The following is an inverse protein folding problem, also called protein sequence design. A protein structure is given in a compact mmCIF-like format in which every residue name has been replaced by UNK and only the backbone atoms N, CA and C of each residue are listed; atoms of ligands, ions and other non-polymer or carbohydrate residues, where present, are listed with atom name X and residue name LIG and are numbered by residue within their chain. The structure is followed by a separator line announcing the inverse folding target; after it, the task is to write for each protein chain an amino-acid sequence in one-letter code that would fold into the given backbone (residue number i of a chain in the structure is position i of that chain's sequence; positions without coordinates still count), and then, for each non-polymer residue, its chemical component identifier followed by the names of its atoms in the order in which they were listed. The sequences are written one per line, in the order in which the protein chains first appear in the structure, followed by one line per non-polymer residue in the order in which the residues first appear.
data_IF_977216186404
#
_entry.id   IF_977216186404
#
_cell.length_a   1.000
_cell.length_b   1.000
_cell.length_c   1.000
_cell.angle_alpha   90.00
_cell.angle_beta   90.00
_cell.angle_gamma   90.00
#
_symmetry.space_group_name_H-M   'P 1'
#
loop_
_entity.id
_entity.type
_entity.pdbx_description
1 polymer ?
#
# COMPACT_ATOMS: atom_id res chain seq x y z
N UNK A 1 -20.64 2.01 -1.52
CA UNK A 1 -19.83 0.74 -1.94
C UNK A 1 -19.20 0.50 -3.58
N UNK A 2 -17.80 0.50 -3.21
CA UNK A 2 -16.92 0.96 -4.22
C UNK A 2 -17.04 -0.64 -4.89
N UNK A 3 -17.16 -0.82 -5.80
CA UNK A 3 -17.67 -1.64 -6.97
C UNK A 3 -15.89 -1.43 -7.57
N UNK A 4 -14.92 -2.47 -6.78
CA UNK A 4 -13.29 -2.61 -7.93
C UNK A 4 -13.42 -3.70 -8.60
N UNK A 5 -13.15 -3.58 -9.99
CA UNK A 5 -13.45 -4.45 -10.62
C UNK A 5 -11.47 -4.13 -11.25
N UNK A 6 -11.28 -5.47 -10.19
CA UNK A 6 -10.01 -5.48 -10.85
C UNK A 6 -9.55 -6.45 -12.23
N UNK A 7 -8.85 -6.21 -13.08
CA UNK A 7 -8.53 -6.43 -14.61
C UNK A 7 -7.64 -8.03 -13.85
N UNK A 8 -7.82 -8.97 -14.96
CA UNK A 8 -6.75 -9.97 -15.38
C UNK A 8 -5.16 -9.73 -14.85
N UNK A 9 -4.91 -8.42 -15.73
CA UNK A 9 -3.17 -8.35 -15.34
C UNK A 9 -3.77 -8.28 -13.99
N UNK A 10 -3.91 -6.93 -13.49
CA UNK A 10 -3.90 -7.05 -11.55
C UNK A 10 -4.03 -7.91 -10.85
N UNK A 11 -5.00 -9.30 -11.14
CA UNK A 11 -5.29 -9.76 -10.06
C UNK A 11 -4.15 -10.86 -10.58
N UNK A 12 -2.78 -11.10 -11.56
CA UNK A 12 -1.99 -11.72 -11.70
C UNK A 12 -0.77 -11.29 -11.28
N UNK A 13 -0.66 -9.52 -10.90
CA UNK A 13 0.33 -8.77 -10.12
C UNK A 13 0.08 -9.50 -8.94
N UNK A 14 -1.08 -9.22 -8.04
CA UNK A 14 -1.12 -9.28 -6.57
C UNK A 14 -0.86 -10.87 -5.97
N UNK A 15 -1.38 -11.61 -6.48
CA UNK A 15 -1.68 -13.18 -6.75
C UNK A 15 -0.08 -13.70 -6.86
N UNK A 16 0.91 -12.99 -7.57
CA UNK A 16 2.30 -13.60 -7.73
C UNK A 16 3.22 -12.42 -7.28
N UNK A 17 2.87 -11.51 -6.66
CA UNK A 17 3.54 -10.97 -5.38
C UNK A 17 4.30 -11.33 -4.63
N UNK A 18 5.67 -11.02 -4.34
CA UNK A 18 6.36 -11.73 -3.30
C UNK A 18 6.21 -11.43 -2.09
N UNK A 19 5.87 -10.05 -1.42
CA UNK A 19 4.97 -10.24 -0.28
C UNK A 19 4.01 -10.98 -0.02
N UNK A 20 2.83 -10.67 -0.65
CA UNK A 20 1.87 -12.24 -0.83
C UNK A 20 2.17 -13.85 -0.85
N UNK A 21 3.26 -14.28 -1.48
CA UNK A 21 3.86 -15.65 -1.30
C UNK A 21 4.80 -15.67 -0.05
N UNK A 22 5.41 -14.75 0.54
CA UNK A 22 5.47 -14.81 1.63
C UNK A 22 4.80 -14.92 3.19
N UNK A 23 4.24 -13.93 2.89
CA UNK A 23 2.63 -14.37 4.04
C UNK A 23 1.96 -15.59 3.92
N UNK A 24 2.06 -15.80 2.78
CA UNK A 24 0.98 -17.48 2.66
C UNK A 24 2.34 -18.52 3.64
N UNK A 25 3.25 -18.48 3.50
CA UNK A 25 4.59 -19.20 3.83
C UNK A 25 4.75 -18.94 5.59
N UNK A 26 4.15 -18.08 6.41
CA UNK A 26 4.60 -17.94 7.45
C UNK A 26 4.07 -19.28 8.10
N UNK A 27 4.97 -19.60 9.36
CA UNK A 27 4.96 -20.31 10.01
C UNK A 27 5.55 -20.00 11.48
N UNK A 28 4.86 -20.55 12.35
CA UNK A 28 3.53 -21.31 12.40
C UNK A 28 2.48 -20.48 12.01
N UNK A 29 1.47 -21.85 11.70
CA UNK A 29 0.11 -20.97 11.01
C UNK A 29 -0.71 -20.18 11.72
N UNK A 30 -1.74 -19.70 10.94
CA UNK A 30 -2.45 -18.15 11.82
C UNK A 30 -3.63 -18.96 12.49
N UNK A 31 -4.26 -18.54 13.74
CA UNK A 31 -5.09 -18.23 14.38
C UNK A 31 -6.30 -17.79 13.92
N UNK A 32 -7.33 -18.80 13.90
CA UNK A 32 -8.51 -17.76 13.70
C UNK A 32 -9.12 -17.16 14.73
N UNK A 33 -9.43 -15.34 14.18
CA UNK A 33 -10.27 -14.50 15.43
C UNK A 33 -11.16 -15.10 16.87
N UNK A 34 -12.07 -15.65 16.30
CA UNK A 34 -12.85 -16.97 17.65
C UNK A 34 -12.26 -17.70 18.43
N UNK A 35 -11.03 -17.58 18.29
CA UNK A 35 -9.98 -17.85 19.34
C UNK A 35 -9.09 -16.86 20.25
N UNK A 36 -8.75 -15.86 19.28
CA UNK A 36 -8.10 -14.89 19.87
C UNK A 36 -9.30 -14.22 20.61
N UNK A 37 -10.30 -13.68 20.73
CA UNK A 37 -11.17 -13.18 21.07
C UNK A 37 -11.73 -13.76 22.76
N UNK A 38 -11.32 -15.42 23.11
CA UNK A 38 -12.47 -15.80 24.05
C UNK A 38 -11.18 -15.40 25.29
N UNK A 39 -11.36 -14.98 26.39
CA UNK A 39 -10.80 -14.19 27.50
C UNK A 39 -10.55 -15.51 28.31
N UNK A 40 -11.12 -16.24 28.32
CA UNK A 40 -10.41 -17.45 29.16
C UNK A 40 -10.06 -18.50 28.28
N UNK A 41 -8.79 -18.39 27.27
CA UNK A 41 -8.37 -19.26 26.55
C UNK A 41 -7.09 -18.65 27.26
N UNK A 42 -6.38 -19.66 28.11
CA UNK A 42 -4.80 -19.86 28.57
C UNK A 42 -4.11 -19.79 27.24
N UNK A 43 -2.68 -19.32 26.64
CA UNK A 43 -2.26 -19.81 25.80
C UNK A 43 -1.29 -20.84 25.53
N UNK A 44 -1.30 -21.36 26.84
CA UNK A 44 -0.45 -23.06 26.82
C UNK A 44 -1.33 -23.78 27.46
N UNK A 45 -2.65 -24.08 27.51
CA UNK A 45 -3.61 -24.72 27.82
C UNK A 45 -4.34 -25.36 27.00
N UNK A 46 -4.42 -24.93 25.78
CA UNK A 46 -5.23 -25.83 24.26
C UNK A 46 -5.06 -27.19 24.37
N UNK A 47 -6.42 -27.73 24.08
CA UNK A 47 -6.09 -28.56 23.40
C UNK A 47 -5.80 -29.27 21.94
N UNK A 48 -4.96 -29.82 21.82
CA UNK A 48 -4.21 -30.33 20.20
C UNK A 48 -5.44 -29.90 19.09
N UNK A 49 -6.89 -30.59 19.51
CA UNK A 49 -7.51 -30.58 18.58
C UNK A 49 -7.66 -29.41 18.49
N UNK A 50 -8.21 -28.42 18.43
CA UNK A 50 -8.12 -27.29 18.91
C UNK A 50 -7.46 -26.45 17.66
N UNK A 51 -6.13 -26.24 18.19
CA UNK A 51 -4.61 -26.01 17.46
C UNK A 51 -5.04 -26.44 15.91
N UNK A 52 -4.57 -28.03 15.74
CA UNK A 52 -5.04 -28.13 14.66
C UNK A 52 -6.37 -28.16 13.53
N UNK A 53 -7.52 -27.81 14.14
CA UNK A 53 -8.65 -27.25 13.36
C UNK A 53 -8.19 -25.80 13.02
N UNK A 54 -7.55 -24.51 13.46
CA UNK A 54 -7.33 -23.82 13.09
C UNK A 54 -5.86 -23.23 12.25
N UNK A 55 -5.15 -24.39 12.57
CA UNK A 55 -3.88 -24.69 11.44
C UNK A 55 -4.34 -25.30 10.23
N UNK A 56 -5.28 -26.08 10.22
CA UNK A 56 -6.46 -26.98 9.11
C UNK A 56 -6.85 -25.08 8.14
N UNK A 57 -7.31 -24.66 8.86
CA UNK A 57 -8.25 -23.64 8.32
C UNK A 57 -7.13 -22.11 7.92
N UNK A 58 -6.02 -21.96 8.49
CA UNK A 58 -4.84 -21.23 7.30
C UNK A 58 -4.37 -22.60 6.13
N UNK A 59 -4.08 -23.32 6.51
CA UNK A 59 -3.78 -24.16 5.30
C UNK A 59 -4.63 -24.47 4.32
N UNK A 60 -5.82 -24.89 4.49
CA UNK A 60 -7.06 -24.87 3.72
C UNK A 60 -7.30 -23.12 2.77
N UNK A 61 -7.01 -21.94 3.65
CA UNK A 61 -6.57 -20.17 2.77
C UNK A 61 -5.70 -20.32 1.86
N UNK A 62 -4.64 -21.02 2.44
CA UNK A 62 -3.37 -21.51 1.53
C UNK A 62 -3.94 -22.08 0.02
N UNK A 63 -3.74 -23.42 0.19
CA UNK A 63 -4.97 -24.75 -0.91
C UNK A 63 -5.26 -24.44 -1.44
N UNK A 64 -6.49 -23.21 -1.23
CA UNK A 64 -7.24 -22.39 -2.16
C UNK A 64 -6.75 -21.50 -3.04
N UNK A 65 -5.94 -20.56 -2.66
CA UNK A 65 -5.35 -19.73 -2.91
C UNK A 65 -4.30 -19.94 -3.60
N UNK A 66 -3.51 -21.15 -3.87
CA UNK A 66 -2.80 -22.09 -5.00
C UNK A 66 -3.49 -22.23 -6.03
N UNK A 67 -4.23 -23.19 -5.77
CA UNK A 67 -5.64 -23.31 -6.57
C UNK A 67 -5.72 -22.23 -7.66
N UNK A 68 -5.95 -21.01 -7.38
CA UNK A 68 -6.42 -20.01 -7.56
C UNK A 68 -5.42 -19.69 -8.68
N UNK A 69 -4.28 -19.80 -8.51
CA UNK A 69 -3.35 -19.17 -8.78
C UNK A 69 -3.12 -19.62 -10.28
N UNK A 70 -2.64 -21.18 -10.14
CA UNK A 70 -2.92 -21.95 -11.00
C UNK A 70 -4.18 -21.87 -12.00
N UNK A 71 -5.62 -21.74 -11.79
CA UNK A 71 -6.24 -21.24 -12.47
C UNK A 71 -5.97 -19.41 -13.62
N UNK A 72 -5.67 -18.66 -12.38
CA UNK A 72 -5.29 -17.71 -13.09
C UNK A 72 -4.73 -17.62 -14.17
N UNK A 73 -3.41 -18.27 -13.97
CA UNK A 73 -2.29 -19.20 -15.34
C UNK A 73 -2.86 -19.30 -16.37
N UNK A 74 -3.96 -20.12 -16.17
CA UNK A 74 -4.76 -21.01 -17.46
C UNK A 74 -5.70 -19.34 -17.42
N UNK A 75 -6.23 -18.72 -17.56
CA UNK A 75 -7.12 -17.33 -18.14
C UNK A 75 -8.44 -17.70 -17.90
N UNK A 76 -8.34 -18.56 -16.17
CA UNK A 76 -9.94 -18.56 -15.97
C UNK A 76 -10.41 -17.34 -14.84
N UNK A 77 -11.53 -16.69 -15.20
CA UNK A 77 -11.55 -15.31 -14.44
C UNK A 77 -12.80 -15.20 -13.38
N UNK A 78 -12.93 -16.76 -12.53
CA UNK A 78 -13.93 -16.67 -11.19
C UNK A 78 -13.23 -15.88 -10.06
N UNK A 79 -14.12 -15.16 -9.68
CA UNK A 79 -14.18 -14.06 -8.77
C UNK A 79 -14.11 -14.62 -7.25
N UNK A 80 -14.43 -15.63 -6.96
CA UNK A 80 -14.56 -16.75 -5.39
C UNK A 80 -12.76 -16.39 -5.01
N UNK A 81 -12.08 -16.54 -5.74
CA UNK A 81 -10.98 -16.35 -5.44
C UNK A 81 -10.46 -15.07 -4.24
N UNK A 82 -10.97 -13.86 -4.95
CA UNK A 82 -10.83 -12.54 -3.92
C UNK A 82 -10.95 -12.97 -2.65
N UNK A 83 -12.18 -13.77 -2.70
CA UNK A 83 -13.32 -13.74 -1.37
C UNK A 83 -12.04 -14.59 -0.09
N UNK A 84 -10.87 -15.47 -0.84
CA UNK A 84 -10.44 -16.37 -0.09
C UNK A 84 -9.66 -15.68 0.68
N UNK A 85 -8.66 -14.38 -0.50
CA UNK A 85 -7.68 -13.70 -0.02
C UNK A 85 -8.01 -12.67 1.16
N UNK A 86 -9.31 -12.34 0.81
CA UNK A 86 -10.01 -11.79 1.96
C UNK A 86 -9.80 -12.03 2.85
N UNK A 87 -10.47 -13.33 3.37
CA UNK A 87 -10.65 -14.07 4.48
C UNK A 87 -8.95 -14.26 5.09
N UNK A 88 -7.96 -14.37 3.92
CA UNK A 88 -6.93 -14.62 4.69
C UNK A 88 -6.01 -13.40 5.50
N UNK A 89 -5.92 -12.39 4.68
CA UNK A 89 -5.87 -10.73 5.15
C UNK A 89 -6.97 -10.60 6.55
N UNK A 90 -8.14 -10.85 6.71
CA UNK A 90 -8.87 -10.77 7.57
C UNK A 90 -8.26 -11.60 9.01
N UNK A 91 -7.89 -12.91 8.50
CA UNK A 91 -7.29 -13.47 10.12
C UNK A 91 -6.07 -13.12 10.27
N UNK A 92 -5.09 -12.39 9.29
CA UNK A 92 -3.65 -11.86 10.02
C UNK A 92 -3.94 -10.57 10.57
N UNK A 93 -4.60 -9.95 9.94
CA UNK A 93 -5.42 -8.65 10.60
C UNK A 93 -5.64 -8.54 12.35
N UNK A 94 -6.51 -9.83 12.41
CA UNK A 94 -6.73 -10.57 13.61
C UNK A 94 -5.29 -10.78 14.59
N UNK A 95 -4.97 -11.64 14.21
CA UNK A 95 -3.59 -11.88 15.34
C UNK A 95 -2.89 -10.37 15.06
N UNK A 96 -2.17 -9.69 14.40
CA UNK A 96 -1.52 -8.74 14.43
C UNK A 96 -2.64 -7.30 15.52
N UNK A 97 -3.49 -7.31 15.73
CA UNK A 97 -4.60 -6.76 16.51
C UNK A 97 -4.72 -7.59 17.74
N UNK A 98 -4.37 -8.41 17.74
CA UNK A 98 -4.43 -9.36 19.07
C UNK A 98 -3.23 -9.82 19.52
N UNK A 99 -2.15 -9.55 18.79
CA UNK A 99 -0.26 -9.67 19.30
C UNK A 99 -0.21 -9.36 19.92
N UNK A 100 -0.31 -8.01 20.44
CA UNK A 100 0.27 -6.86 21.23
C UNK A 100 -0.86 -6.81 22.48
N UNK A 101 -2.01 -7.62 22.63
CA UNK A 101 -3.00 -7.72 23.84
C UNK A 101 -2.81 -9.08 24.50
N UNK A 102 -1.23 -9.98 25.20
CA UNK A 102 -1.58 -10.46 25.79
C UNK A 102 -0.92 -10.29 27.31
N UNK A 103 -1.60 -10.73 28.08
CA UNK A 103 -0.95 -10.88 29.93
C UNK A 103 0.36 -11.93 30.01
N UNK A 104 1.14 -11.79 30.63
CA UNK A 104 2.30 -12.35 31.26
C UNK A 104 1.98 -14.00 31.43
N UNK A 105 3.34 -14.35 29.78
CA UNK A 105 2.89 -15.78 29.60
C UNK A 105 2.47 -16.50 28.62
N UNK A 106 2.92 -15.72 27.40
CA UNK A 106 3.04 -16.41 26.17
C UNK A 106 4.30 -17.33 25.80
N UNK A 107 3.73 -18.39 25.00
CA UNK A 107 5.04 -19.23 24.33
C UNK A 107 5.86 -18.50 23.56
N UNK A 108 7.16 -19.03 23.00
CA UNK A 108 8.02 -18.66 22.00
C UNK A 108 7.62 -18.45 21.04
N UNK A 109 6.96 -19.59 20.11
CA UNK A 109 6.33 -20.22 19.11
C UNK A 109 5.31 -18.70 18.86
N UNK A 110 4.65 -18.04 19.34
CA UNK A 110 3.35 -17.09 19.44
C UNK A 110 4.04 -16.20 19.12
N UNK A 111 4.76 -15.56 19.73
CA UNK A 111 5.71 -14.55 19.92
C UNK A 111 6.85 -14.41 18.34
N UNK A 112 7.44 -15.53 18.02
CA UNK A 112 7.91 -15.82 16.66
C UNK A 112 6.85 -15.24 15.35
N UNK A 113 5.70 -16.14 15.59
CA UNK A 113 4.61 -16.16 14.77
C UNK A 113 4.18 -14.66 14.48
N UNK A 114 3.69 -14.00 15.29
CA UNK A 114 3.43 -12.48 15.79
C UNK A 114 4.13 -11.74 15.29
N UNK A 115 5.63 -11.83 15.16
CA UNK A 115 6.53 -11.19 14.67
C UNK A 115 6.50 -11.46 13.46
N UNK A 116 6.62 -12.25 12.88
CA UNK A 116 7.23 -12.87 11.43
C UNK A 116 5.33 -12.35 10.65
N UNK A 117 4.76 -12.63 10.77
CA UNK A 117 3.01 -11.92 10.29
C UNK A 117 3.35 -10.42 10.16
N UNK A 118 2.98 -9.88 11.25
CA UNK A 118 3.54 -8.33 11.69
C UNK A 118 4.82 -7.65 10.96
N UNK A 119 5.91 -8.47 10.51
CA UNK A 119 6.80 -8.13 9.52
C UNK A 119 6.67 -8.20 8.02
N UNK A 120 5.88 -9.55 7.57
CA UNK A 120 5.32 -10.13 6.58
C UNK A 120 4.39 -9.27 5.83
N UNK A 121 2.84 -8.86 6.60
CA UNK A 121 1.49 -8.33 6.28
C UNK A 121 1.70 -6.59 5.69
N UNK A 122 3.13 -5.88 5.97
CA UNK A 122 3.00 -4.63 5.69
C UNK A 122 3.33 -4.22 4.40
N UNK A 123 4.27 -5.58 3.43
CA UNK A 123 4.42 -5.58 2.55
C UNK A 123 3.23 -5.90 1.35
N UNK A 124 1.81 -6.29 1.87
CA UNK A 124 0.57 -6.62 0.97
C UNK A 124 -0.35 -6.32 1.15
N UNK A 125 -0.15 -5.02 2.36
CA UNK A 125 -0.76 -3.94 2.68
C UNK A 125 -0.70 -2.69 1.51
N UNK A 126 0.51 -2.33 1.78
CA UNK A 126 1.60 -1.55 0.40
C UNK A 126 1.37 -2.04 -0.92
N UNK A 127 1.26 -3.28 -1.33
CA UNK A 127 0.48 -3.91 -2.59
C UNK A 127 -1.04 -3.42 -2.71
N UNK A 128 -2.03 -3.78 -2.10
CA UNK A 128 -3.13 -3.19 -1.94
C UNK A 128 -3.63 -2.13 -2.07
N UNK A 129 -2.56 -1.16 -1.12
CA UNK A 129 -2.65 0.50 -1.24
C UNK A 129 -2.76 0.87 -2.52
N UNK A 130 -1.37 0.70 -3.15
CA UNK A 130 -1.18 0.84 -4.29
C UNK A 130 -1.84 0.71 -6.00
N UNK A 131 -2.64 -0.89 -5.39
CA UNK A 131 -3.94 -1.18 -6.30
C UNK A 131 -5.17 -0.13 -6.59
N UNK A 132 -5.31 0.31 -5.02
CA UNK A 132 -6.81 0.83 -4.58
C UNK A 132 -7.09 2.29 -5.10
N UNK A 133 -5.41 2.70 -4.88
CA UNK A 133 -5.27 4.30 -5.52
C UNK A 133 -4.58 4.45 -6.77
N UNK A 134 -5.09 3.41 -7.93
CA UNK A 134 -4.73 3.05 -9.29
C UNK A 134 -3.56 3.56 -9.46
N UNK A 135 -2.45 2.79 -8.76
CA UNK A 135 -0.74 2.54 -8.97
C UNK A 135 0.11 4.33 -8.33
N UNK A 136 -0.55 5.01 -7.57
CA UNK A 136 0.16 6.30 -7.12
C UNK A 136 1.76 5.71 -7.52
N UNK A 137 2.42 5.00 -7.22
CA UNK A 137 3.83 4.71 -6.96
C UNK A 137 4.49 4.91 -8.36
N UNK A 138 3.68 4.61 -9.37
CA UNK A 138 4.41 4.69 -10.45
C UNK A 138 4.20 6.30 -11.10
N UNK A 139 3.62 7.11 -10.13
CA UNK A 139 2.79 8.66 -10.43
C UNK A 139 3.71 9.56 -9.40
N UNK A 140 3.89 10.72 -10.27
CA UNK A 140 4.81 12.14 -10.17
C UNK A 140 4.67 13.11 -10.27
N UNK A 141 3.27 14.14 -9.50
CA UNK A 141 3.34 15.41 -10.40
C UNK A 141 4.44 16.67 -9.82
N UNK A 142 4.66 16.99 -10.62
CA UNK A 142 5.53 18.54 -10.71
C UNK A 142 5.06 19.88 -11.10
N UNK A 143 5.34 20.37 -10.35
CA UNK A 143 4.89 22.26 -11.33
C UNK A 143 6.05 22.23 -12.34
N UNK A 144 5.17 23.24 -13.48
CA UNK A 144 6.04 23.72 -14.53
C UNK A 144 7.13 24.48 -14.04
N UNK A 145 8.56 23.80 -14.30
CA UNK A 145 9.61 24.53 -13.64
C UNK A 145 10.79 24.16 -14.24
N UNK A 146 11.53 24.73 -15.39
CA UNK A 146 12.44 24.08 -16.20
C UNK A 146 13.56 24.10 -15.83
N UNK A 147 13.75 23.70 -14.15
CA UNK A 147 15.09 23.10 -13.00
C UNK A 147 14.92 22.02 -13.26
N UNK A 148 13.59 21.21 -13.08
CA UNK A 148 13.07 20.25 -13.47
C UNK A 148 13.54 19.28 -14.02
N UNK A 149 13.81 19.76 -15.41
CA UNK A 149 14.17 18.99 -16.52
C UNK A 149 15.44 18.34 -16.27
N UNK A 150 16.47 18.77 -15.77
CA UNK A 150 17.80 17.69 -15.21
C UNK A 150 17.51 16.58 -14.34
N UNK A 151 16.81 17.07 -13.73
CA UNK A 151 16.62 16.03 -12.44
C UNK A 151 15.36 15.16 -12.82
N UNK A 152 14.56 15.18 -13.69
CA UNK A 152 13.87 14.21 -14.56
C UNK A 152 14.55 13.88 -15.97
N UNK A 153 15.41 14.32 -16.36
CA UNK A 153 16.51 13.70 -17.39
C UNK A 153 16.63 12.07 -17.17
N UNK A 154 16.74 11.14 -18.01
CA UNK A 154 17.07 10.03 -17.88
C UNK A 154 15.76 9.17 -17.01
N UNK A 155 14.57 9.75 -17.08
CA UNK A 155 13.26 8.73 -16.56
C UNK A 155 12.55 8.47 -17.63
N UNK A 156 12.04 7.52 -18.29
CA UNK A 156 11.56 7.41 -19.30
C UNK A 156 10.42 6.91 -19.02
N UNK A 157 9.48 8.06 -19.08
CA UNK A 157 8.42 8.72 -18.94
C UNK A 157 7.00 8.70 -19.55
N UNK A 158 5.68 8.59 -19.51
CA UNK A 158 4.71 8.63 -20.11
C UNK A 158 4.05 10.23 -19.64
N UNK A 159 4.42 11.39 -20.43
CA UNK A 159 4.00 12.72 -19.58
C UNK A 159 2.78 12.87 -20.24
N UNK A 160 2.00 13.55 -18.92
CA UNK A 160 0.39 14.40 -19.40
C UNK A 160 1.19 16.03 -18.74
N UNK A 161 0.50 16.59 -19.47
CA UNK A 161 0.29 17.96 -19.48
C UNK A 161 -0.52 18.74 -19.30
N UNK A 162 -2.13 18.25 -19.08
CA UNK A 162 -2.99 18.26 -19.15
C UNK A 162 -3.50 18.25 -17.44
N UNK A 163 -2.68 18.65 -16.33
CA UNK A 163 -2.92 18.32 -14.95
C UNK A 163 -3.33 18.74 -14.54
N UNK A 164 -4.31 19.08 -12.97
CA UNK A 164 -4.25 20.29 -11.99
C UNK A 164 -4.47 19.09 -10.94
N UNK A 165 -4.03 20.07 -9.73
CA UNK A 165 -3.79 19.68 -8.39
C UNK A 165 -4.75 21.45 -7.56
N UNK A 166 -5.47 21.13 -7.04
CA UNK A 166 -5.98 21.82 -5.92
C UNK A 166 -4.88 22.08 -4.64
N UNK A 167 -4.00 22.83 -4.78
CA UNK A 167 -2.87 23.30 -3.98
C UNK A 167 -2.49 24.37 -3.46
N UNK A 168 -2.02 24.79 -2.71
CA UNK A 168 -1.18 26.07 -2.76
C UNK A 168 0.62 25.83 -3.28
N UNK A 169 0.53 27.15 -4.00
CA UNK A 169 2.18 27.19 -4.43
C UNK A 169 2.84 28.60 -3.67
N UNK A 170 4.40 28.50 -3.45
CA UNK A 170 4.48 29.54 -3.14
C UNK A 170 6.18 29.04 -3.66
N UNK A 171 7.05 30.69 -3.38
CA UNK A 171 8.09 30.54 -3.58
C UNK A 171 9.02 30.47 -2.30
N UNK A 172 10.51 29.74 -2.57
CA UNK A 172 10.95 29.20 -1.94
C UNK A 172 12.74 29.05 -2.65
N UNK A 173 13.39 29.88 -1.99
CA UNK A 173 14.87 30.06 -3.07
C UNK A 173 14.70 30.57 -4.57
N UNK A 174 13.63 31.19 -4.82
CA UNK A 174 13.41 31.08 -6.39
C UNK A 174 12.79 30.04 -7.43
N UNK A 175 12.13 28.94 -6.21
CA UNK A 175 11.58 27.82 -6.71
C UNK A 175 10.32 28.10 -6.74
N UNK A 176 9.42 27.36 -7.41
CA UNK A 176 7.88 26.97 -7.24
C UNK A 176 8.16 25.74 -6.45
N UNK A 177 7.23 25.75 -4.92
CA UNK A 177 6.72 24.70 -4.67
C UNK A 177 5.42 24.20 -3.86
N UNK A 178 5.25 23.33 -3.91
CA UNK A 178 3.84 23.08 -3.02
C UNK A 178 3.76 23.48 -1.42
N UNK A 179 3.07 23.29 -0.99
CA UNK A 179 2.80 24.08 0.69
C UNK A 179 2.06 22.91 1.37
N UNK A 180 2.38 22.91 2.69
CA UNK A 180 1.96 21.48 3.31
C UNK A 180 0.98 21.94 3.83
N UNK A 181 0.36 22.81 3.85
CA UNK A 181 -1.08 23.44 4.99
C UNK A 181 -2.55 24.02 3.86
N UNK A 182 -3.45 23.47 4.43
CA UNK A 182 -4.41 22.63 4.27
C UNK A 182 -5.26 23.23 2.93
N UNK A 183 -6.22 22.63 2.42
CA UNK A 183 -7.34 22.07 1.69
C UNK A 183 -8.33 23.28 1.24
N UNK A 184 -8.52 23.67 -0.10
CA UNK A 184 -8.96 24.30 -1.21
C UNK A 184 -7.86 25.18 -1.62
N UNK A 185 -7.07 25.15 -1.94
CA UNK A 185 -6.26 25.66 -2.87
C UNK A 185 -6.77 26.30 -3.90
N UNK A 186 -5.81 27.12 -5.05
CA UNK A 186 -6.49 27.29 -6.17
C UNK A 186 -6.13 26.28 -6.81
N UNK A 187 -6.73 25.73 -8.52
CA UNK A 187 -5.94 24.48 -9.61
C UNK A 187 -5.07 25.07 -9.68
N UNK A 188 -3.94 24.41 -9.68
CA UNK A 188 -2.69 24.54 -10.28
C UNK A 188 -2.44 23.68 -11.09
N UNK A 189 -1.96 24.09 -12.39
CA UNK A 189 -1.46 23.49 -13.31
C UNK A 189 0.04 22.84 -13.16
N UNK A 190 0.30 21.34 -13.78
CA UNK A 190 1.12 20.78 -13.09
C UNK A 190 1.18 19.81 -14.38
N UNK A 191 2.47 19.19 -14.34
CA UNK A 191 3.08 18.09 -15.37
C UNK A 191 3.02 16.75 -14.56
N UNK A 192 2.42 15.73 -15.04
CA UNK A 192 1.93 14.46 -14.35
C UNK A 192 3.00 13.68 -15.24
N UNK A 193 3.72 12.84 -14.63
CA UNK A 193 4.65 11.60 -14.93
C UNK A 193 3.86 10.06 -14.55
N UNK A 194 3.99 9.33 -15.74
CA UNK A 194 3.70 7.87 -15.05
C UNK A 194 4.79 6.93 -15.55
N UNK A 195 5.52 6.86 -14.96
CA UNK A 195 6.84 5.79 -15.02
C UNK A 195 6.70 4.56 -14.10
N UNK A 196 6.89 2.85 -15.29
CA UNK A 196 6.77 2.05 -14.04
C UNK A 196 8.09 1.36 -13.13
N UNK A 197 9.06 2.27 -13.25
CA UNK A 197 10.74 2.33 -12.94
C UNK A 197 10.33 3.36 -11.90
N UNK A 198 9.53 4.18 -11.19
CA UNK A 198 10.20 5.70 -10.86
C UNK A 198 10.11 5.02 -9.41
N UNK A 199 9.91 3.82 -8.71
CA UNK A 199 10.71 3.24 -7.40
C UNK A 199 12.10 3.32 -7.82
N UNK A 200 12.99 3.51 -8.55
CA UNK A 200 14.12 3.12 -8.67
C UNK A 200 14.65 4.88 -8.94
N UNK A 201 13.95 5.59 -8.51
CA UNK A 201 14.03 6.73 -8.85
C UNK A 201 14.17 8.13 -7.82
N UNK A 202 13.61 7.21 -6.63
CA UNK A 202 12.73 7.97 -5.96
C UNK A 202 14.28 8.90 -5.12
N UNK A 203 15.48 8.17 -4.61
CA UNK A 203 16.51 8.74 -4.27
C UNK A 203 16.95 9.80 -4.41
N UNK A 204 17.03 9.96 -5.63
CA UNK A 204 18.19 10.85 -7.04
C UNK A 204 16.86 12.36 -6.76
N UNK A 205 15.31 11.83 -7.00
CA UNK A 205 14.78 13.10 -6.32
C UNK A 205 14.44 13.45 -5.41
N UNK A 206 14.66 12.72 -4.03
CA UNK A 206 14.79 13.53 -3.02
C UNK A 206 15.95 14.02 -2.57
N UNK A 207 17.07 13.61 -3.29
CA UNK A 207 18.07 14.84 -2.90
C UNK A 207 18.08 15.71 -3.98
N UNK A 208 17.34 15.70 -4.93
CA UNK A 208 16.76 17.22 -5.59
C UNK A 208 16.05 17.99 -5.32
N UNK A 209 15.06 17.45 -4.18
CA UNK A 209 13.77 17.60 -4.11
C UNK A 209 14.55 18.10 -2.37
N UNK A 210 15.61 18.09 -1.33
CA UNK A 210 15.88 18.32 -0.30
C UNK A 210 15.07 19.36 0.69
N UNK A 211 14.72 19.10 1.82
CA UNK A 211 13.37 19.54 2.43
C UNK A 211 12.41 19.83 2.40
N UNK A 212 11.98 19.24 1.12
CA UNK A 212 10.57 18.54 0.58
C UNK A 212 9.93 17.45 1.45
N UNK A 213 8.86 17.35 1.54
CA UNK A 213 8.23 15.96 2.27
C UNK A 213 7.22 15.42 0.70
N UNK A 214 7.55 13.90 0.47
CA UNK A 214 6.64 13.50 -0.59
C UNK A 214 5.43 12.98 -0.36
N UNK A 215 4.57 13.43 -0.61
CA UNK A 215 2.79 13.02 -0.06
C UNK A 215 2.08 12.58 -1.32
N UNK A 216 0.85 11.74 -0.98
CA UNK A 216 0.26 11.72 -1.94
C UNK A 216 -1.06 12.74 -2.19
N UNK A 217 -1.66 13.33 -3.21
CA UNK A 217 -2.62 13.92 -3.56
C UNK A 217 -3.57 13.31 -4.47
N UNK A 218 -5.16 14.11 -4.88
CA UNK A 218 -5.54 13.76 -5.97
C UNK A 218 -4.82 14.96 -6.72
N UNK A 219 -4.52 14.25 -8.13
CA UNK A 219 -4.22 15.06 -9.14
C UNK A 219 -5.46 15.00 -10.55
N UNK A 220 -5.80 16.07 -10.81
CA UNK A 220 -6.68 15.57 -12.56
C UNK A 220 -5.75 16.07 -13.68
N UNK A 221 -5.92 14.54 -14.13
CA UNK A 221 -5.44 13.99 -15.31
C UNK A 221 -6.32 13.70 -16.27
N UNK A 222 -6.29 14.79 -17.51
CA UNK A 222 -7.38 14.48 -18.64
C UNK A 222 -8.69 14.38 -18.06
N UNK A 223 -8.92 14.99 -17.24
CA UNK A 223 -10.24 15.15 -16.82
C UNK A 223 -10.96 14.01 -15.78
N UNK A 224 -9.68 13.53 -15.22
CA UNK A 224 -9.97 12.50 -14.24
C UNK A 224 -9.24 12.57 -13.16
N UNK A 225 -9.97 12.20 -11.95
CA UNK A 225 -8.71 12.63 -11.30
C UNK A 225 -7.96 10.91 -10.48
N UNK A 226 -6.52 11.07 -9.92
CA UNK A 226 -5.48 10.05 -10.04
C UNK A 226 -4.46 10.62 -9.44
N UNK A 227 -4.29 9.43 -8.31
CA UNK A 227 -3.48 9.89 -7.01
C UNK A 227 -1.86 9.73 -7.31
N UNK A 228 -1.44 11.13 -6.99
CA UNK A 228 0.16 11.21 -7.35
C UNK A 228 0.97 11.72 -6.11
N UNK A 229 1.90 11.23 -6.49
CA UNK A 229 2.79 12.05 -5.94
C UNK A 229 3.24 13.42 -5.97
N UNK A 230 3.88 14.39 -4.85
CA UNK A 230 4.19 15.71 -4.83
C UNK A 230 4.91 15.57 -4.15
N UNK A 231 6.26 16.87 -4.20
CA UNK A 231 6.89 16.72 -3.31
C UNK A 231 6.37 18.83 -2.15
N UNK A 232 6.23 18.44 -1.12
CA UNK A 232 5.72 19.92 -0.66
C UNK A 232 6.85 20.11 0.29
N UNK A 233 6.76 21.63 0.73
CA UNK A 233 7.46 21.75 1.52
C UNK A 233 6.67 22.36 2.32
N UNK A 234 7.79 22.10 4.08
CA UNK A 234 6.99 22.34 5.12
C UNK A 234 6.82 24.04 5.82
N UNK A 235 7.75 24.82 4.95
CA UNK A 235 7.73 25.99 5.17
C UNK A 235 6.94 27.13 4.59
N UNK A 236 6.17 26.50 3.80
CA UNK A 236 5.19 27.31 3.41
C UNK A 236 4.25 27.37 4.58
N UNK A 237 3.85 28.30 5.40
CA UNK A 237 2.54 28.86 6.12
C UNK A 237 2.24 29.71 5.22
N UNK A 238 0.95 29.80 4.54
CA UNK A 238 0.96 31.43 4.69
C UNK A 238 0.99 32.29 5.94
N UNK A 239 1.71 33.33 5.67
CA UNK A 239 1.18 34.63 6.19
C UNK A 239 0.05 35.20 6.14
N UNK A 240 -0.94 34.48 6.30
CA UNK A 240 -2.84 35.00 6.63
C UNK A 240 -2.49 35.98 8.08
N UNK A 241 -1.75 37.45 7.81
CA UNK A 241 -2.09 38.08 8.61
C UNK A 241 -1.57 39.30 7.85
N UNK A 242 -2.17 39.98 7.23
CA UNK A 242 -2.84 41.24 7.16
C UNK A 242 -4.05 42.15 7.44
#
# INVERSE_FOLDING_TARGET
MIRYSTSLAERRRLCNSEALTMLLSVKPLILEEDRLSRPDLHPNSQPDEERESSEAKHQNAIDKFDSYRTELERGNSQDAPIGHLVKLLWMIRSNVQHGAKAPRNLSQEKVSRDREISSRWLGVVDILFDMLLDYPKSRLALLPDDRDQPVIAGITAEWSTNCSVEWTVAQNNGRQVFGLKEHHGESVDVHAMECAELASSWSRLEECYQGCSRILVPVKIDGQYKVSWIYAHPAVRHRLNA
#
